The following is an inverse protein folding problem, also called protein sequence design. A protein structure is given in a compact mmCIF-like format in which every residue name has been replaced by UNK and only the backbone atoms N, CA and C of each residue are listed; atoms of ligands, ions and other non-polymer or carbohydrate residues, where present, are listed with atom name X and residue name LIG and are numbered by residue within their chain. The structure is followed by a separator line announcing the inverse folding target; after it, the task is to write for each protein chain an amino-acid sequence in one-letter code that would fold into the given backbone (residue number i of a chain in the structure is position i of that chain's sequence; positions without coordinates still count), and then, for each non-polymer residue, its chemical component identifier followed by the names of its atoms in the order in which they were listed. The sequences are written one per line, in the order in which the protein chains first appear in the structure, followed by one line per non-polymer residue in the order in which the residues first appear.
data_IF_996338718857
#
_entry.id   IF_996338718857
#
_cell.length_a   1.000
_cell.length_b   1.000
_cell.length_c   1.000
_cell.angle_alpha   90.00
_cell.angle_beta   90.00
_cell.angle_gamma   90.00
#
_symmetry.space_group_name_H-M   'P 1'
#
loop_
_entity.id
_entity.type
_entity.pdbx_description
1 polymer ?
#
# COMPACT_ATOMS: atom_id res chain seq x y z
N UNK A 1 16.00 -44.27 28.62
CA UNK A 1 15.14 -42.68 28.57
C UNK A 1 15.81 -41.62 27.51
N UNK A 2 16.47 -41.96 27.65
CA UNK A 2 17.44 -40.67 26.82
C UNK A 2 17.66 -40.58 25.46
N UNK A 3 17.61 -41.90 24.94
CA UNK A 3 17.36 -41.95 23.45
C UNK A 3 16.58 -41.59 22.56
N UNK A 4 14.90 -41.97 23.30
CA UNK A 4 13.68 -41.54 23.17
C UNK A 4 13.52 -40.11 23.13
N UNK A 5 14.19 -39.48 24.05
CA UNK A 5 14.29 -38.13 24.05
C UNK A 5 15.57 -37.43 23.53
N UNK A 6 16.31 -37.54 23.10
CA UNK A 6 17.27 -37.31 21.74
C UNK A 6 16.61 -37.72 20.39
N UNK A 7 16.02 -38.57 20.12
CA UNK A 7 15.07 -39.06 19.29
C UNK A 7 14.03 -38.09 18.71
N UNK A 8 13.12 -37.54 19.91
CA UNK A 8 11.70 -36.68 19.20
C UNK A 8 12.96 -35.52 19.29
N UNK A 9 13.76 -35.16 19.74
CA UNK A 9 13.99 -33.97 19.75
C UNK A 9 14.81 -33.50 18.79
N UNK A 10 15.51 -34.58 17.68
CA UNK A 10 16.11 -34.62 16.41
C UNK A 10 14.78 -34.37 15.69
N UNK A 11 14.19 -35.03 15.30
CA UNK A 11 12.48 -34.94 14.63
C UNK A 11 12.16 -33.70 14.43
N UNK A 12 11.94 -32.92 15.68
CA UNK A 12 11.27 -31.74 16.13
C UNK A 12 12.14 -30.58 15.66
N UNK A 13 13.68 -30.73 15.57
CA UNK A 13 14.89 -30.14 15.40
C UNK A 13 14.73 -29.86 13.61
N UNK A 14 14.44 -31.08 12.88
CA UNK A 14 14.50 -31.23 11.59
C UNK A 14 13.28 -30.62 11.07
N UNK A 15 11.69 -30.77 11.67
CA UNK A 15 10.84 -30.06 11.38
C UNK A 15 11.04 -28.45 11.25
N UNK A 16 11.49 -27.98 12.47
CA UNK A 16 11.62 -26.76 12.46
C UNK A 16 12.68 -25.97 11.36
N UNK A 17 13.64 -26.82 11.20
CA UNK A 17 14.63 -26.78 10.02
C UNK A 17 13.97 -26.21 8.87
N UNK A 18 12.57 -27.03 8.15
CA UNK A 18 12.75 -27.53 7.16
C UNK A 18 11.44 -26.31 6.99
N UNK A 19 10.43 -26.43 8.23
CA UNK A 19 9.81 -24.78 8.36
C UNK A 19 10.25 -23.31 8.08
N UNK A 20 11.72 -23.40 8.87
CA UNK A 20 11.90 -21.94 8.77
C UNK A 20 12.41 -22.24 7.05
N UNK A 21 13.30 -22.72 6.69
CA UNK A 21 13.81 -22.99 5.29
C UNK A 21 12.84 -22.47 4.52
N UNK A 22 10.90 -23.18 4.63
CA UNK A 22 9.88 -22.56 3.60
C UNK A 22 9.85 -21.18 3.79
N UNK A 23 9.70 -20.55 4.88
CA UNK A 23 9.53 -19.29 5.27
C UNK A 23 10.54 -18.43 4.70
N UNK A 24 11.82 -18.65 4.85
CA UNK A 24 12.89 -17.58 4.45
C UNK A 24 12.66 -17.85 2.55
N UNK A 25 12.12 -18.80 1.94
CA UNK A 25 11.38 -18.62 0.49
C UNK A 25 10.39 -17.82 0.29
N UNK A 26 9.54 -18.42 1.37
CA UNK A 26 8.39 -17.29 0.89
C UNK A 26 8.83 -15.69 1.53
N UNK A 27 9.16 -15.79 2.41
CA UNK A 27 9.30 -13.92 2.32
C UNK A 27 10.61 -13.04 1.27
N UNK A 28 11.43 -14.00 0.92
CA UNK A 28 11.92 -13.56 -0.11
C UNK A 28 11.27 -13.20 -1.71
N UNK A 29 10.30 -14.01 -1.38
CA UNK A 29 9.80 -13.47 -2.64
C UNK A 29 8.22 -12.79 -2.80
N UNK A 30 7.89 -12.73 -1.32
CA UNK A 30 7.15 -11.70 -1.38
C UNK A 30 7.91 -9.77 -1.12
N UNK A 31 9.20 -10.06 -0.38
CA UNK A 31 9.95 -9.00 -0.54
C UNK A 31 10.66 -8.75 -2.28
N UNK A 32 10.55 -10.19 -3.47
CA UNK A 32 11.00 -9.19 -4.68
C UNK A 32 9.94 -9.03 -5.41
N UNK A 33 8.60 -9.19 -5.06
CA UNK A 33 7.26 -8.57 -5.86
C UNK A 33 7.81 -7.19 -5.82
N UNK A 34 7.46 -7.20 -7.49
CA UNK A 34 7.46 -5.71 -7.80
C UNK A 34 6.56 -4.71 -8.03
N UNK A 35 6.78 -3.37 -7.52
CA UNK A 35 5.61 -2.17 -7.30
C UNK A 35 6.02 -0.83 -8.09
N UNK A 36 4.97 -0.27 -8.87
CA UNK A 36 5.32 1.11 -9.46
C UNK A 36 5.40 2.00 -8.55
N UNK A 37 6.85 2.36 -8.41
CA UNK A 37 6.89 4.13 -7.45
C UNK A 37 7.38 5.20 -8.73
N UNK A 38 6.50 6.44 -8.50
CA UNK A 38 6.82 7.74 -9.28
C UNK A 38 7.73 8.61 -8.11
N UNK A 39 8.93 8.90 -9.38
CA UNK A 39 9.90 9.47 -8.51
C UNK A 39 10.57 10.57 -9.54
N UNK A 40 10.51 11.77 -9.52
CA UNK A 40 10.51 12.95 -10.24
C UNK A 40 9.98 12.90 -11.71
N UNK A 41 8.41 12.36 -11.16
CA UNK A 41 7.44 12.48 -12.66
C UNK A 41 7.64 11.38 -13.06
N UNK A 42 8.59 10.76 -13.04
CA UNK A 42 8.76 9.57 -14.40
C UNK A 42 8.48 7.90 -13.27
N UNK A 43 7.57 6.76 -13.60
CA UNK A 43 7.43 5.75 -13.15
C UNK A 43 8.58 4.79 -13.60
N UNK A 44 9.10 4.22 -12.32
CA UNK A 44 10.12 2.92 -12.36
C UNK A 44 9.38 2.02 -11.55
N UNK A 45 9.68 0.62 -11.68
CA UNK A 45 9.50 -0.57 -10.98
C UNK A 45 10.83 -0.95 -9.90
N UNK A 46 10.21 -0.90 -8.95
CA UNK A 46 11.36 -1.24 -7.88
C UNK A 46 10.68 -2.85 -7.14
N UNK A 47 11.68 -3.72 -6.44
CA UNK A 47 11.04 -4.50 -5.65
C UNK A 47 10.52 -3.97 -4.23
N UNK A 48 9.69 -4.76 -3.63
CA UNK A 48 9.01 -4.49 -2.25
C UNK A 48 9.67 -3.94 -1.17
N UNK A 49 10.81 -4.37 -1.05
CA UNK A 49 12.00 -4.80 0.00
C UNK A 49 12.58 -2.87 -0.14
N UNK A 50 12.66 -2.11 -1.47
CA UNK A 50 13.31 -0.77 -1.74
C UNK A 50 12.15 0.15 -1.60
N UNK A 51 10.97 -0.10 -1.09
CA UNK A 51 9.72 1.32 -0.56
C UNK A 51 10.47 1.68 0.22
N UNK A 52 10.00 3.14 0.62
CA UNK A 52 10.55 3.45 1.99
C UNK A 52 9.04 4.59 1.67
N UNK A 53 9.57 5.07 3.35
CA UNK A 53 8.31 6.20 3.55
C UNK A 53 8.49 7.19 2.66
N UNK A 54 7.21 7.43 1.90
CA UNK A 54 6.85 8.93 1.06
C UNK A 54 7.29 8.95 -0.20
N UNK A 55 7.73 7.85 -0.58
CA UNK A 55 7.53 7.21 -1.88
C UNK A 55 6.16 7.03 -2.62
N UNK A 56 5.81 7.23 -3.44
CA UNK A 56 4.13 7.26 -4.15
C UNK A 56 4.48 6.51 -5.00
N UNK A 57 3.56 5.86 -4.72
CA UNK A 57 3.08 4.43 -5.61
C UNK A 57 1.78 4.35 -6.18
N UNK A 58 2.16 4.09 -7.73
CA UNK A 58 0.75 3.53 -8.83
C UNK A 58 0.76 1.82 -8.30
N UNK A 59 -0.78 2.05 -7.88
CA UNK A 59 -1.38 0.55 -7.75
C UNK A 59 -2.93 0.36 -9.09
N UNK A 60 -2.57 -0.93 -9.78
CA UNK A 60 -3.46 -1.06 -10.69
C UNK A 60 -4.05 -2.17 -10.09
N UNK A 61 -5.57 -2.21 -11.31
CA UNK A 61 -6.84 -3.05 -10.29
C UNK A 61 -5.72 -4.32 -10.58
N UNK A 62 -6.08 -5.33 -8.86
CA UNK A 62 -6.03 -6.55 -9.08
C UNK A 62 -4.59 -6.67 -7.76
N UNK A 63 -3.87 -5.69 -8.10
CA UNK A 63 -2.33 -5.64 -7.54
C UNK A 63 -2.63 -5.78 -5.81
N UNK A 64 -1.59 -6.44 -5.56
CA UNK A 64 -1.68 -6.53 -3.81
C UNK A 64 -0.84 -5.10 -3.67
N UNK A 65 -1.52 -4.61 -2.09
CA UNK A 65 -0.86 -3.42 -1.39
C UNK A 65 0.63 -4.28 -0.81
N UNK A 66 1.41 -3.13 -1.28
CA UNK A 66 3.05 -3.57 -0.64
C UNK A 66 3.24 -3.25 0.59
N UNK A 67 2.44 -1.92 1.30
CA UNK A 67 2.69 -1.33 2.53
C UNK A 67 1.25 -1.01 2.86
N UNK A 68 1.13 -0.15 3.83
CA UNK A 68 -0.13 1.02 4.12
C UNK A 68 0.32 2.33 3.90
N UNK A 69 -0.88 2.74 2.93
CA UNK A 69 -0.71 3.87 2.04
C UNK A 69 -2.39 4.80 2.54
N UNK A 70 -1.79 6.15 1.84
CA UNK A 70 -2.66 7.18 2.15
C UNK A 70 -2.97 6.95 0.51
N UNK A 71 -4.64 6.68 0.32
CA UNK A 71 -5.16 7.09 -0.95
C UNK A 71 -5.01 9.08 -1.48
N UNK A 72 -4.13 9.19 -2.75
CA UNK A 72 -4.28 10.07 -3.16
C UNK A 72 -5.05 10.69 -3.73
N UNK A 73 -5.34 9.61 -5.08
CA UNK A 73 -6.21 9.91 -6.04
C UNK A 73 -6.48 8.12 -6.86
N UNK A 74 -7.93 8.51 -7.29
CA UNK A 74 -8.32 7.13 -8.30
C UNK A 74 -8.55 7.88 -9.57
N UNK A 75 -8.71 7.02 -10.44
CA UNK A 75 -9.31 6.73 -11.32
C UNK A 75 -10.79 6.19 -11.18
N UNK A 76 -11.45 5.91 -10.31
CA UNK A 76 -12.79 5.36 -10.13
C UNK A 76 -13.71 6.75 -10.06
N UNK A 77 -14.91 6.73 -9.86
CA UNK A 77 -15.67 7.91 -10.09
C UNK A 77 -15.68 8.88 -8.81
N UNK A 78 -15.22 9.86 -9.03
CA UNK A 78 -15.51 10.69 -7.35
C UNK A 78 -13.81 10.73 -6.54
N UNK A 79 -12.95 9.95 -7.38
CA UNK A 79 -12.12 9.55 -6.62
C UNK A 79 -11.78 8.25 -5.94
N UNK A 80 -12.76 7.44 -6.06
CA UNK A 80 -13.38 6.32 -5.27
C UNK A 80 -12.19 5.14 -5.62
N UNK A 81 -12.15 4.18 -4.79
CA UNK A 81 -11.46 2.56 -5.21
C UNK A 81 -12.02 1.50 -4.33
N UNK A 82 -12.01 0.39 -4.62
CA UNK A 82 -12.70 -0.66 -3.57
C UNK A 82 -11.27 -1.64 -3.28
N UNK A 83 -11.24 -1.87 -2.42
CA UNK A 83 -10.09 -2.45 -1.79
C UNK A 83 -10.75 -4.04 -1.14
N UNK A 84 -10.03 -4.40 -1.04
CA UNK A 84 -10.15 -6.15 -0.87
C UNK A 84 -9.43 -6.49 0.70
N UNK A 85 -10.19 -6.61 1.30
CA UNK A 85 -8.93 -7.26 3.02
C UNK A 85 -9.20 -8.60 3.36
N UNK A 86 -10.02 -8.89 2.36
CA UNK A 86 -9.55 -11.05 2.70
C UNK A 86 -8.38 -11.50 3.37
N UNK A 87 -7.49 -11.11 3.15
CA UNK A 87 -5.89 -11.06 3.56
C UNK A 87 -5.92 -11.06 5.20
N UNK A 88 -7.04 -10.08 5.83
CA UNK A 88 -6.26 -9.30 6.54
C UNK A 88 -7.66 -10.03 7.75
N UNK A 89 -8.43 -10.05 7.12
CA UNK A 89 -9.89 -10.01 8.13
C UNK A 89 -10.81 -11.27 7.72
N UNK A 90 -10.41 -11.99 6.21
CA UNK A 90 -11.58 -12.81 6.12
C UNK A 90 -12.65 -12.46 5.78
N UNK A 91 -12.72 -11.51 5.17
CA UNK A 91 -14.13 -10.64 4.80
C UNK A 91 -13.73 -10.38 3.62
N UNK A 92 -15.26 -11.19 2.78
CA UNK A 92 -15.17 -11.03 0.99
C UNK A 92 -15.77 -10.15 0.55
N UNK A 93 -16.22 -9.08 1.42
CA UNK A 93 -16.56 -7.96 0.53
C UNK A 93 -15.57 -7.02 0.24
N UNK A 94 -15.94 -5.71 -1.15
CA UNK A 94 -14.94 -4.91 -1.29
C UNK A 94 -15.32 -3.62 0.00
N UNK A 95 -14.34 -3.10 -0.11
CA UNK A 95 -14.51 -2.03 1.41
C UNK A 95 -14.24 -0.67 0.46
N UNK A 96 -15.15 0.03 0.21
CA UNK A 96 -15.32 1.54 -0.94
C UNK A 96 -14.01 2.46 0.21
N UNK A 97 -12.97 3.18 -0.68
CA UNK A 97 -12.30 4.00 0.14
C UNK A 97 -12.24 5.18 -1.29
N UNK A 98 -12.25 6.42 -0.42
CA UNK A 98 -12.25 7.64 -1.39
C UNK A 98 -11.19 8.37 -1.03
N UNK A 99 -10.33 9.21 -2.33
CA UNK A 99 -9.26 9.70 -1.98
C UNK A 99 -10.10 11.51 -1.34
N UNK A 100 -9.02 11.88 -0.55
CA UNK A 100 -9.57 13.25 0.13
C UNK A 100 -9.85 14.12 -1.26
N UNK A 101 -11.04 15.22 -1.11
CA UNK A 101 -11.48 16.24 -2.09
C UNK A 101 -10.50 16.66 -2.58
N UNK A 102 -9.63 17.61 -2.03
CA UNK A 102 -8.59 18.22 -2.18
C UNK A 102 -7.54 17.70 -2.99
N UNK A 103 -6.70 16.43 -2.96
CA UNK A 103 -6.20 15.78 -3.46
C UNK A 103 -6.51 15.37 -4.97
N UNK A 104 -7.70 14.71 -5.03
CA UNK A 104 -8.33 14.28 -6.00
C UNK A 104 -8.06 15.42 -6.99
N UNK A 105 -9.03 16.60 -6.57
CA UNK A 105 -9.04 17.65 -7.37
C UNK A 105 -7.61 18.12 -8.13
N UNK A 106 -6.96 18.29 -7.04
CA UNK A 106 -5.26 18.63 -7.34
C UNK A 106 -4.47 18.32 -8.27
N UNK A 107 -4.75 16.61 -8.09
CA UNK A 107 -3.68 15.54 -9.37
C UNK A 107 -4.96 15.65 -10.36
N UNK A 108 -5.93 15.36 -10.29
CA UNK A 108 -7.37 14.40 -11.50
C UNK A 108 -7.74 15.39 -12.19
N UNK A 109 -8.16 16.21 -10.99
CA UNK A 109 -9.45 17.43 -11.52
C UNK A 109 -10.75 16.49 -11.63
N UNK A 110 -11.57 17.81 -11.42
CA UNK A 110 -13.08 17.29 -10.91
C UNK A 110 -13.76 15.86 -11.69
N UNK A 111 -13.50 16.68 -13.21
CA UNK A 111 -14.31 16.20 -14.02
C UNK A 111 -13.75 13.79 -14.60
N UNK A 112 -12.96 13.71 -13.99
CA UNK A 112 -12.76 11.98 -13.88
C UNK A 112 -13.35 11.51 -14.68
N UNK A 113 -14.52 11.30 -14.66
CA UNK A 113 -15.69 10.74 -15.15
C UNK A 113 -15.42 10.04 -16.98
N UNK A 114 -14.89 9.13 -16.75
CA UNK A 114 -14.63 8.21 -18.02
C UNK A 114 -13.56 8.07 -18.65
N UNK A 115 -12.48 8.99 -18.03
CA UNK A 115 -10.95 8.90 -18.99
C UNK A 115 -10.36 7.58 -18.32
N UNK A 116 -9.81 7.11 -19.40
CA UNK A 116 -9.22 5.85 -19.80
C UNK A 116 -7.92 5.95 -18.43
N UNK A 117 -7.73 5.12 -17.68
CA UNK A 117 -6.98 4.76 -16.17
C UNK A 117 -5.38 5.68 -16.67
N UNK A 118 -4.96 5.43 -17.70
CA UNK A 118 -3.48 5.31 -18.05
C UNK A 118 -3.70 7.15 -18.30
N UNK A 119 -4.59 7.93 -19.01
CA UNK A 119 -4.73 9.00 -18.89
C UNK A 119 -5.08 9.87 -17.87
N UNK A 120 -6.12 9.30 -16.67
CA UNK A 120 -5.83 9.79 -15.63
C UNK A 120 -4.25 10.26 -14.85
N UNK A 121 -3.64 9.08 -15.24
CA UNK A 121 -2.41 8.80 -14.53
C UNK A 121 -1.74 9.93 -15.09
N UNK A 122 -1.57 9.90 -16.44
CA UNK A 122 -0.32 11.22 -17.28
C UNK A 122 -0.74 12.57 -16.46
N UNK A 123 -2.19 12.96 -16.05
CA UNK A 123 -2.15 14.10 -15.62
C UNK A 123 -1.66 14.02 -14.09
N UNK A 124 -2.70 12.89 -13.22
CA UNK A 124 -1.60 12.90 -11.89
C UNK A 124 0.08 13.27 -11.95
N UNK A 125 0.68 12.43 -12.73
CA UNK A 125 2.18 12.21 -12.38
C UNK A 125 2.74 14.02 -12.77
N UNK A 126 1.78 14.71 -13.55
CA UNK A 126 2.33 15.87 -13.81
C UNK A 126 2.21 17.15 -13.32
N UNK A 127 0.79 16.71 -12.48
CA UNK A 127 0.50 17.70 -11.61
C UNK A 127 1.05 17.15 -10.44
N UNK A 128 1.80 16.18 -9.86
CA UNK A 128 2.42 15.70 -8.81
C UNK A 128 3.57 16.47 -8.40
N UNK A 129 4.24 16.87 -9.11
CA UNK A 129 5.39 17.37 -9.70
C UNK A 129 5.28 18.79 -8.40
N UNK A 130 4.27 19.46 -9.46
CA UNK A 130 3.74 20.79 -8.20
C UNK A 130 2.61 21.01 -7.04
N UNK A 131 2.56 19.62 -6.47
CA UNK A 131 2.05 19.49 -5.08
C UNK A 131 2.92 19.10 -4.04
N UNK A 132 2.89 20.00 -3.23
CA UNK A 132 3.73 19.79 -1.90
C UNK A 132 2.60 19.70 -0.86
N UNK A 133 2.96 18.77 0.08
CA UNK A 133 2.32 18.51 1.38
C UNK A 133 2.92 17.75 2.45
N UNK A 134 2.61 17.57 3.57
CA UNK A 134 3.01 17.01 4.58
C UNK A 134 1.37 15.94 5.42
N UNK A 135 2.00 14.55 5.13
CA UNK A 135 0.88 13.72 6.32
C UNK A 135 1.66 13.47 7.30
N UNK A 136 0.80 13.72 8.29
CA UNK A 136 0.70 13.07 10.05
C UNK A 136 0.05 12.11 9.91
N UNK A 137 0.07 10.83 10.54
CA UNK A 137 0.12 9.73 11.11
C UNK A 137 0.29 9.69 12.40
N UNK A 138 -0.54 8.69 13.52
CA UNK A 138 -0.07 7.80 14.80
C UNK A 138 0.35 7.18 14.37
N UNK A 139 0.89 6.86 15.52
CA UNK A 139 2.37 5.84 15.74
C UNK A 139 1.66 4.38 15.28
N UNK A 140 2.62 3.29 15.09
CA UNK A 140 1.92 2.15 14.07
C UNK A 140 1.01 1.33 15.38
N UNK A 141 -0.05 1.36 15.12
CA UNK A 141 -0.84 0.25 16.27
C UNK A 141 -1.38 -0.93 15.56
N UNK A 142 -1.80 -1.82 16.46
CA UNK A 142 -2.26 -3.34 16.46
C UNK A 142 -3.69 -3.16 15.91
N UNK A 143 -4.20 -1.92 16.25
CA UNK A 143 -5.84 -1.86 15.53
C UNK A 143 -5.75 -1.47 13.86
N UNK A 144 -6.36 -2.53 13.42
CA UNK A 144 -6.79 -2.52 11.68
C UNK A 144 -7.92 -2.38 11.34
N UNK A 145 -8.66 -1.43 12.08
CA UNK A 145 -9.69 -0.61 11.60
C UNK A 145 -10.08 0.49 12.00
N UNK A 146 -8.99 1.81 12.98
CA UNK A 146 -8.59 2.54 13.25
C UNK A 146 -7.15 3.01 12.27
N UNK A 147 -7.44 4.29 11.87
CA UNK A 147 -6.38 5.16 11.24
C UNK A 147 -6.45 6.26 11.59
N UNK A 148 -5.68 7.00 12.29
CA UNK A 148 -5.79 8.70 12.93
C UNK A 148 -4.34 9.37 11.94
N UNK A 149 -4.80 9.97 11.12
CA UNK A 149 -4.03 11.12 10.62
C UNK A 149 -4.24 12.05 10.16
N UNK A 150 -3.77 13.19 10.03
CA UNK A 150 -4.12 14.93 9.00
C UNK A 150 -3.29 15.04 8.06
N UNK A 151 -3.83 15.47 7.06
CA UNK A 151 -2.74 15.86 6.12
C UNK A 151 -2.72 17.42 5.98
N UNK A 152 -1.72 18.19 5.22
CA UNK A 152 -1.87 19.72 4.66
C UNK A 152 -1.08 19.78 3.56
N UNK A 153 -1.92 20.11 3.10
CA UNK A 153 -1.23 20.58 1.38
C UNK A 153 -0.92 22.26 1.12
N UNK A 154 0.32 22.47 1.26
CA UNK A 154 1.06 23.52 1.33
C UNK A 154 0.78 24.26 2.33
N UNK A 155 0.61 25.59 2.71
CA UNK A 155 -0.07 26.79 3.43
C UNK A 155 -1.75 26.17 3.66
N UNK A 156 -2.07 25.51 2.93
CA UNK A 156 -4.06 24.96 2.92
C UNK A 156 -4.20 24.23 3.84
N UNK A 157 -5.62 24.62 4.28
CA UNK A 157 -6.21 23.42 5.68
C UNK A 157 -5.46 22.16 5.96
N UNK A 158 -5.86 21.96 7.10
CA UNK A 158 -5.36 20.44 7.89
C UNK A 158 -6.57 19.59 7.54
N UNK A 159 -6.68 18.48 6.48
CA UNK A 159 -7.40 17.35 6.64
C UNK A 159 -7.45 16.30 7.46
N UNK A 160 -8.45 15.97 7.56
CA UNK A 160 -8.36 14.60 8.79
C UNK A 160 -8.28 13.26 7.70
N UNK A 161 -7.24 12.32 8.01
CA UNK A 161 -7.42 10.98 7.48
C UNK A 161 -8.16 10.13 8.14
N UNK A 162 -9.15 9.34 8.02
CA UNK A 162 -9.64 8.28 8.69
C UNK A 162 -9.97 7.19 7.90
#
# INVERSE_FOLDING_TARGET
TFLVLGFMMAVSAVMAAIDDYRRHKSDNATNNQEAQVVRGGQISTIAWEKIAVGDVLVVRANEELPADMVLLASSGEEGSCYVSTANLDGETNLKLKTAPGPLQTSLVGIDSGADEADGVLSKALTKLQNVRGTVQAEKPTNSIHSFSGSMRLGEGAEEALN
#
